data_IF_721771578217
#
_entry.id   IF_721771578217
#
_cell.length_a   1.000
_cell.length_b   1.000
_cell.length_c   1.000
_cell.angle_alpha   90.00
_cell.angle_beta   90.00
_cell.angle_gamma   90.00
#
_symmetry.space_group_name_H-M   'P 1'
#
loop_
_entity.id
_entity.type
_entity.pdbx_description
1 polymer ?
#
# COMPACT_ATOMS: atom_id res chain seq x y z
N UNK A 1 34.38 -16.41 -8.73
CA UNK A 1 33.57 -15.69 -7.60
C UNK A 1 33.03 -14.62 -7.60
N UNK A 2 33.30 -13.97 -8.57
CA UNK A 2 32.52 -12.83 -8.83
C UNK A 2 30.95 -12.70 -9.64
N UNK A 3 31.29 -13.79 -10.40
CA UNK A 3 29.91 -14.21 -11.90
C UNK A 3 28.52 -14.34 -10.64
N UNK A 4 28.89 -15.30 -9.06
CA UNK A 4 28.17 -15.90 -8.11
C UNK A 4 27.53 -14.69 -7.65
N UNK A 5 28.24 -13.82 -7.45
CA UNK A 5 27.55 -12.72 -6.58
C UNK A 5 26.87 -12.04 -7.33
N UNK A 6 26.68 -11.48 -8.61
CA UNK A 6 25.91 -10.79 -9.82
C UNK A 6 25.04 -11.69 -9.82
N UNK A 7 24.67 -12.71 -9.40
CA UNK A 7 23.27 -13.78 -9.78
C UNK A 7 22.81 -13.87 -8.61
N UNK A 8 23.44 -13.98 -7.39
CA UNK A 8 22.86 -13.59 -5.88
C UNK A 8 22.03 -12.28 -5.91
N UNK A 9 22.49 -10.98 -6.28
CA UNK A 9 22.38 -9.93 -5.95
C UNK A 9 20.73 -9.84 -6.85
N UNK A 10 20.58 -9.99 -8.07
CA UNK A 10 19.56 -9.77 -8.90
C UNK A 10 18.47 -10.73 -8.52
N UNK A 11 18.81 -12.00 -8.16
CA UNK A 11 17.70 -13.07 -6.95
C UNK A 11 17.29 -12.10 -6.20
N UNK A 12 18.22 -11.66 -5.47
CA UNK A 12 17.96 -11.05 -4.26
C UNK A 12 16.42 -9.61 -4.29
N UNK A 13 17.08 -9.03 -5.18
CA UNK A 13 16.57 -7.66 -5.86
C UNK A 13 15.24 -8.27 -6.43
N UNK A 14 15.24 -9.71 -7.27
CA UNK A 14 13.93 -10.20 -7.78
C UNK A 14 12.54 -10.32 -7.06
N UNK A 15 13.45 -11.53 -5.68
CA UNK A 15 12.92 -11.22 -4.36
C UNK A 15 12.06 -10.17 -3.45
N UNK A 16 12.90 -9.18 -3.30
CA UNK A 16 12.20 -8.06 -2.87
C UNK A 16 11.23 -7.15 -3.42
N UNK A 17 11.47 -7.00 -4.77
CA UNK A 17 10.43 -6.63 -6.04
C UNK A 17 9.23 -7.47 -5.85
N UNK A 18 9.26 -9.13 -5.71
CA UNK A 18 8.26 -9.65 -5.29
C UNK A 18 7.18 -9.49 -4.39
N UNK A 19 8.00 -9.56 -2.61
CA UNK A 19 7.58 -9.06 -2.01
C UNK A 19 6.85 -7.42 -1.85
N UNK A 20 7.25 -6.56 -2.03
CA UNK A 20 6.76 -5.68 -2.25
C UNK A 20 5.83 -5.36 -3.26
N UNK A 21 5.85 -5.86 -4.28
CA UNK A 21 4.11 -6.48 -5.07
C UNK A 21 3.46 -6.95 -4.37
N UNK A 22 3.45 -8.22 -3.65
CA UNK A 22 2.36 -8.78 -2.69
C UNK A 22 1.90 -8.04 -1.13
N UNK A 23 3.04 -7.09 -1.14
CA UNK A 23 2.74 -6.29 0.52
C UNK A 23 1.61 -5.29 -0.02
N UNK A 24 1.65 -4.99 -0.88
CA UNK A 24 0.95 -3.50 -1.54
C UNK A 24 -0.37 -4.52 -2.21
N UNK A 25 -0.45 -5.04 -2.64
CA UNK A 25 -2.19 -6.62 -2.50
C UNK A 25 -2.72 -6.50 -1.35
N UNK A 26 -1.58 -6.91 -0.60
CA UNK A 26 -2.30 -7.35 1.03
C UNK A 26 -2.89 -5.95 1.24
N UNK A 27 -2.33 -5.14 1.36
CA UNK A 27 -2.69 -3.55 2.20
C UNK A 27 -3.68 -2.88 1.59
N UNK A 28 -3.83 -2.78 0.20
CA UNK A 28 -4.85 -2.62 -0.45
C UNK A 28 -6.15 -3.31 -0.04
N UNK A 29 -5.97 -4.73 -0.17
CA UNK A 29 -7.34 -5.83 0.28
C UNK A 29 -7.49 -5.61 1.75
N UNK A 30 -6.56 -4.98 2.73
CA UNK A 30 -6.47 -4.84 3.97
C UNK A 30 -7.74 -3.31 4.13
N UNK A 31 -7.01 -2.26 3.30
CA UNK A 31 -7.90 -1.05 3.12
C UNK A 31 -9.34 -1.03 2.37
N UNK A 32 -9.63 -2.13 1.94
CA UNK A 32 -10.77 -2.21 0.97
C UNK A 32 -11.91 -3.24 1.94
N UNK A 33 -11.08 -3.68 2.84
CA UNK A 33 -11.65 -4.28 3.77
C UNK A 33 -12.41 -3.54 5.38
N UNK A 34 -11.10 -2.80 5.34
CA UNK A 34 -11.11 -1.56 6.32
C UNK A 34 -12.77 -0.73 6.08
N UNK A 35 -12.53 0.02 4.92
CA UNK A 35 -13.37 0.69 4.47
C UNK A 35 -15.04 0.07 4.40
N UNK A 36 -15.37 -1.30 3.55
CA UNK A 36 -15.92 -1.58 3.97
C UNK A 36 -16.62 -2.12 4.78
N UNK A 37 -16.25 -2.41 5.81
CA UNK A 37 -16.21 -3.13 7.39
C UNK A 37 -16.80 -1.61 8.35
N UNK A 38 -15.90 -0.65 8.48
CA UNK A 38 -15.66 0.30 9.43
C UNK A 38 -16.67 1.28 8.51
N UNK A 39 -16.56 2.03 7.08
CA UNK A 39 -17.07 3.04 7.06
C UNK A 39 -17.86 2.70 5.89
N UNK A 40 -19.00 1.69 6.03
CA UNK A 40 -19.79 0.96 5.29
C UNK A 40 -20.92 2.13 4.63
N UNK A 41 -21.28 3.03 5.12
CA UNK A 41 -22.21 4.02 4.77
C UNK A 41 -21.76 5.47 4.38
N UNK A 42 -19.98 6.10 3.86
CA UNK A 42 -19.66 6.87 3.75
C UNK A 42 -18.91 6.77 2.32
N UNK A 43 -19.42 7.49 1.61
CA UNK A 43 -18.72 7.25 0.19
C UNK A 43 -17.74 8.53 -0.05
N UNK A 44 -16.85 8.16 -0.09
CA UNK A 44 -15.17 9.20 0.28
C UNK A 44 -14.89 9.41 -0.90
N UNK A 45 -15.47 9.43 -2.20
CA UNK A 45 -15.19 10.75 -3.55
C UNK A 45 -16.41 11.32 -3.64
N UNK A 46 -17.42 10.80 -3.16
CA UNK A 46 -18.87 11.99 -3.08
C UNK A 46 -19.05 13.04 -1.98
N UNK A 47 -18.27 12.41 -0.88
CA UNK A 47 -18.06 13.45 0.21
C UNK A 47 -16.49 14.59 -0.17
N UNK A 48 -16.13 14.00 -0.52
CA UNK A 48 -14.68 14.82 -0.69
C UNK A 48 -15.31 15.63 -1.83
N UNK A 49 -15.74 15.38 -2.85
CA UNK A 49 -16.73 16.17 -4.19
C UNK A 49 -17.87 17.23 -3.47
N UNK A 50 -18.06 17.05 -2.38
CA UNK A 50 -18.87 17.86 -1.46
C UNK A 50 -18.15 18.98 -0.69
N UNK A 51 -16.86 18.34 -1.20
CA UNK A 51 -16.25 20.03 -0.14
C UNK A 51 -15.67 19.34 1.33
N UNK A 52 -15.90 18.19 1.66
CA UNK A 52 -15.97 17.41 3.14
C UNK A 52 -14.02 17.28 2.90
N UNK A 53 -13.55 18.67 3.55
CA UNK A 53 -12.36 18.54 3.84
C UNK A 53 -11.55 17.31 5.03
N UNK A 54 -12.39 17.00 6.22
CA UNK A 54 -11.79 15.88 6.48
C UNK A 54 -11.83 14.59 6.37
N UNK A 55 -13.12 14.52 5.35
CA UNK A 55 -12.88 12.99 4.47
C UNK A 55 -11.36 12.80 3.74
N UNK A 56 -11.47 14.39 2.77
CA UNK A 56 -9.97 14.26 2.06
C UNK A 56 -8.66 13.54 3.24
N UNK A 57 -8.37 14.64 4.16
CA UNK A 57 -7.60 14.69 4.99
C UNK A 57 -7.54 12.93 5.45
N UNK A 58 -8.44 12.42 5.68
CA UNK A 58 -8.04 11.12 6.08
C UNK A 58 -7.67 10.42 5.09
N UNK A 59 -8.67 10.22 3.96
CA UNK A 59 -8.27 9.25 2.70
C UNK A 59 -7.07 9.87 2.42
N UNK A 60 -6.27 11.20 2.70
CA UNK A 60 -5.13 11.16 2.17
C UNK A 60 -3.77 10.09 3.23
N UNK A 61 -4.25 10.46 4.33
CA UNK A 61 -3.38 9.75 5.43
C UNK A 61 -3.41 8.38 5.73
N UNK A 62 -4.57 7.72 4.91
CA UNK A 62 -4.53 6.37 4.52
C UNK A 62 -4.01 5.95 3.66
N UNK A 63 -4.11 6.67 2.63
CA UNK A 63 -2.52 6.08 1.17
C UNK A 63 -1.54 6.32 1.48
N UNK A 64 -0.85 7.26 2.75
CA UNK A 64 0.57 7.52 3.39
C UNK A 64 0.94 6.37 4.08
N UNK A 65 0.26 5.61 4.92
CA UNK A 65 -0.06 4.97 5.51
C UNK A 65 0.42 3.56 4.95
N UNK A 66 -0.32 3.33 3.66
CA UNK A 66 -0.09 2.03 2.71
C UNK A 66 1.59 2.16 1.98
N UNK A 67 1.49 2.78 1.52
CA UNK A 67 2.99 3.77 1.70
C UNK A 67 3.98 3.36 2.48
N UNK A 68 3.93 3.30 3.66
CA UNK A 68 4.42 3.18 4.92
C UNK A 68 4.83 1.73 5.01
N UNK A 69 3.53 0.96 4.70
CA UNK A 69 3.47 -0.64 4.74
C UNK A 69 4.50 -1.41 3.80
N UNK A 70 4.07 -0.84 2.54
CA UNK A 70 4.80 -0.95 1.08
C UNK A 70 6.24 -0.72 1.44
N UNK A 71 6.52 0.57 1.98
CA UNK A 71 8.19 0.50 2.47
C UNK A 71 9.13 -0.44 3.65
N UNK A 72 8.21 -0.53 4.68
CA UNK A 72 8.67 -1.42 5.56
C UNK A 72 8.52 -2.81 5.11
N UNK A 73 8.14 -2.95 3.99
CA UNK A 73 8.43 -4.65 3.60
C UNK A 73 9.83 -4.99 2.74
N UNK A 74 9.65 -3.91 2.21
CA UNK A 74 11.16 -4.02 1.35
C UNK A 74 12.58 -3.63 1.84
N UNK A 75 12.48 -3.16 3.47
CA UNK A 75 13.61 -3.37 4.46
C UNK A 75 13.66 -4.25 5.22
#
# INVERSE_FOLDING_TARGET
MEITSIDQNIIFMLLNLGYAVISLFISIIALVAIDKFIFKNIDFIEEIKKGNIAVAIFQSVILLFIGFVVSAAMT
#
